data_IF_503740777143
#
_entry.id   IF_503740777143
#
_cell.length_a   1.000
_cell.length_b   1.000
_cell.length_c   1.000
_cell.angle_alpha   90.00
_cell.angle_beta   90.00
_cell.angle_gamma   90.00
#
_symmetry.space_group_name_H-M   'P 1'
#
loop_
_entity.id
_entity.type
_entity.pdbx_description
1 polymer ?
#
# COMPACT_ATOMS: atom_id res chain seq x y z
N UNK A 1 -2.36 4.16 -25.44
CA UNK A 1 -1.86 4.74 -24.33
C UNK A 1 -0.80 3.85 -23.50
N UNK A 2 0.64 4.58 -23.60
CA UNK A 2 1.61 3.74 -23.03
C UNK A 2 1.82 3.85 -21.74
N UNK A 3 1.39 3.19 -20.54
CA UNK A 3 1.70 3.11 -19.21
C UNK A 3 2.69 2.36 -18.90
N UNK A 4 3.82 2.85 -18.00
CA UNK A 4 4.64 2.17 -17.47
C UNK A 4 4.54 1.86 -15.96
N UNK A 5 5.06 0.70 -15.49
CA UNK A 5 5.02 0.62 -14.43
C UNK A 5 6.76 -0.46 -13.74
N UNK A 6 7.27 1.04 -12.84
CA UNK A 6 8.67 0.89 -12.79
C UNK A 6 8.54 1.04 -10.91
N UNK A 7 9.42 0.81 -10.27
CA UNK A 7 9.60 1.58 -8.86
C UNK A 7 10.42 2.86 -8.73
N UNK A 8 9.44 3.13 -7.72
CA UNK A 8 9.40 4.34 -6.89
C UNK A 8 10.61 4.57 -6.62
N UNK A 9 10.65 6.01 -6.74
CA UNK A 9 12.39 6.97 -6.33
C UNK A 9 11.84 8.03 -5.93
N UNK A 10 12.85 8.74 -5.00
CA UNK A 10 12.49 9.59 -3.90
C UNK A 10 12.00 11.04 -4.82
N UNK A 11 11.84 11.39 -5.89
CA UNK A 11 11.07 12.20 -6.66
C UNK A 11 10.00 12.04 -6.96
N UNK A 12 9.14 10.83 -6.80
CA UNK A 12 7.64 10.56 -6.65
C UNK A 12 7.22 10.58 -5.52
N UNK A 13 7.82 10.95 -4.49
CA UNK A 13 7.32 11.37 -2.84
C UNK A 13 6.04 11.88 -2.69
N UNK A 14 5.62 13.15 -3.55
CA UNK A 14 5.64 14.23 -3.60
C UNK A 14 4.07 13.62 -4.29
N UNK A 15 3.75 13.14 -5.42
CA UNK A 15 2.93 12.16 -6.09
C UNK A 15 2.73 11.09 -5.24
N UNK A 16 3.15 10.18 -5.00
CA UNK A 16 2.89 9.14 -4.08
C UNK A 16 1.84 9.53 -2.29
N UNK A 17 2.54 11.18 -1.73
CA UNK A 17 1.38 11.39 -0.82
C UNK A 17 0.30 11.72 -1.17
N UNK A 18 0.50 12.84 -2.61
CA UNK A 18 -1.39 13.12 -2.74
C UNK A 18 -2.01 11.76 -3.28
N UNK A 19 -1.45 10.59 -3.75
CA UNK A 19 -2.16 9.32 -4.08
C UNK A 19 -2.71 8.73 -2.63
N UNK A 20 -1.99 8.72 -1.48
CA UNK A 20 -1.95 8.30 -0.21
C UNK A 20 -3.62 8.78 0.14
N UNK A 21 -2.77 10.54 0.27
CA UNK A 21 -4.96 11.06 0.60
C UNK A 21 -6.04 11.07 -0.17
N UNK A 22 -5.91 10.93 -1.30
CA UNK A 22 -6.68 10.49 -2.45
C UNK A 22 -7.85 9.12 -2.01
N UNK A 23 -6.57 7.85 -1.68
CA UNK A 23 -6.51 6.86 -1.39
C UNK A 23 -7.89 6.80 0.19
N UNK A 24 -7.48 7.42 1.13
CA UNK A 24 -7.45 8.25 2.45
C UNK A 24 -8.74 8.78 2.68
N UNK A 25 -9.18 10.00 1.55
CA UNK A 25 -10.55 10.47 1.64
C UNK A 25 -11.81 9.88 0.78
N UNK A 26 -10.98 8.75 -0.18
CA UNK A 26 -12.38 7.58 -0.81
C UNK A 26 -12.56 6.70 0.36
N UNK A 27 -12.01 6.70 1.25
CA UNK A 27 -11.77 5.62 2.53
C UNK A 27 -12.09 6.16 4.00
N UNK A 28 -12.96 7.68 3.28
CA UNK A 28 -13.55 8.46 4.79
C UNK A 28 -12.82 9.10 6.06
N UNK A 29 -10.96 8.24 5.82
CA UNK A 29 -9.98 8.78 6.75
C UNK A 29 -9.05 9.38 6.58
N UNK A 30 -9.17 10.77 5.47
CA UNK A 30 -8.56 11.68 5.61
C UNK A 30 -7.73 11.87 6.25
N UNK A 31 -8.34 12.71 7.56
CA UNK A 31 -8.17 13.30 8.65
C UNK A 31 -6.91 12.27 9.70
N UNK A 32 -6.72 10.58 9.01
CA UNK A 32 -6.16 9.94 9.65
C UNK A 32 -4.81 10.29 8.94
N UNK A 33 -4.54 10.79 8.06
CA UNK A 33 -3.22 11.36 7.27
C UNK A 33 -2.45 12.57 7.59
N UNK A 34 -1.94 11.82 8.78
CA UNK A 34 -0.70 12.70 9.24
C UNK A 34 0.63 13.01 9.12
N UNK A 35 1.00 11.69 7.69
CA UNK A 35 2.31 11.68 7.76
C UNK A 35 2.30 12.62 6.76
N UNK A 36 3.92 12.89 6.65
CA UNK A 36 4.69 14.04 5.78
C UNK A 36 5.53 13.50 4.57
N UNK A 37 5.51 14.67 3.84
CA UNK A 37 6.87 14.11 2.77
C UNK A 37 8.03 13.76 3.37
N UNK A 38 8.83 14.62 4.45
CA UNK A 38 10.38 14.32 5.22
C UNK A 38 10.00 12.75 6.33
N UNK A 39 8.67 12.94 6.28
CA UNK A 39 8.99 11.07 7.29
C UNK A 39 8.90 9.96 5.78
N UNK A 40 7.91 10.60 4.93
CA UNK A 40 8.15 9.36 3.90
C UNK A 40 9.36 9.40 3.11
N UNK A 41 10.56 10.34 3.21
CA UNK A 41 12.01 10.60 2.73
C UNK A 41 12.31 9.90 3.97
N UNK A 42 12.54 10.22 4.76
CA UNK A 42 13.49 9.31 6.24
C UNK A 42 13.14 8.38 6.03
N UNK A 43 12.12 7.67 5.99
CA UNK A 43 11.32 6.29 6.15
C UNK A 43 11.93 5.52 5.03
N UNK A 44 11.62 5.80 3.64
CA UNK A 44 11.76 4.97 2.45
C UNK A 44 13.14 5.32 1.74
N UNK A 45 13.74 6.55 2.29
CA UNK A 45 14.84 6.38 1.75
C UNK A 45 16.33 6.85 2.45
N UNK A 46 16.04 7.01 3.93
CA UNK A 46 16.73 6.56 4.79
C UNK A 46 17.48 5.95 4.86
N UNK A 47 18.73 5.40 5.72
CA UNK A 47 19.39 4.66 6.23
C UNK A 47 19.26 2.97 6.28
N UNK A 48 18.10 3.09 6.82
CA UNK A 48 16.83 1.90 6.89
C UNK A 48 15.90 1.90 6.38
N UNK A 49 15.59 1.99 5.20
CA UNK A 49 14.48 2.09 4.72
C UNK A 49 13.04 1.14 5.38
N UNK A 50 12.05 1.52 5.47
CA UNK A 50 10.68 0.59 5.84
C UNK A 50 9.81 0.43 4.86
N UNK A 51 9.84 0.63 3.93
CA UNK A 51 9.09 0.21 2.57
C UNK A 51 9.39 1.03 1.11
N UNK A 52 8.76 0.05 0.38
CA UNK A 52 9.23 0.26 -1.37
C UNK A 52 7.55 0.61 -1.71
N UNK A 53 7.75 1.30 -3.02
CA UNK A 53 6.54 0.96 -3.54
C UNK A 53 6.72 0.85 -5.46
N UNK A 54 5.70 0.84 -6.04
CA UNK A 54 5.50 0.55 -7.54
C UNK A 54 4.85 1.60 -7.96
N UNK A 55 5.16 2.40 -9.02
CA UNK A 55 4.64 3.69 -9.58
C UNK A 55 3.92 3.15 -10.95
N UNK A 56 2.45 3.52 -11.48
CA UNK A 56 2.24 3.25 -12.59
C UNK A 56 1.99 4.43 -13.36
N UNK A 57 3.19 4.98 -14.36
CA UNK A 57 3.30 6.19 -14.77
C UNK A 57 2.24 6.75 -16.64
N UNK A 58 2.07 7.32 -16.53
CA UNK A 58 1.98 8.14 -18.12
C UNK A 58 2.47 9.50 -18.33
N UNK A 59 2.63 9.60 -18.96
CA UNK A 59 3.15 11.19 -19.89
C UNK A 59 3.86 11.58 -18.57
N UNK A 60 4.61 11.51 -17.97
CA UNK A 60 5.11 11.65 -17.01
C UNK A 60 4.62 12.01 -15.38
N UNK A 61 3.49 11.48 -15.44
CA UNK A 61 2.46 11.56 -14.65
C UNK A 61 2.28 10.47 -13.60
N UNK A 62 2.14 9.82 -12.51
CA UNK A 62 1.99 9.09 -11.59
C UNK A 62 0.72 8.84 -11.11
N UNK A 63 -0.23 8.04 -11.70
CA UNK A 63 -1.62 7.66 -11.81
C UNK A 63 -1.88 6.40 -11.12
N UNK A 64 -0.98 5.95 -10.52
CA UNK A 64 -1.33 5.06 -9.49
C UNK A 64 0.29 4.32 -8.87
N UNK A 65 -0.50 3.66 -7.55
CA UNK A 65 0.61 3.50 -6.51
C UNK A 65 0.48 2.01 -6.27
N UNK A 66 1.21 1.16 -5.73
CA UNK A 66 1.30 -0.32 -5.18
C UNK A 66 2.69 0.19 -3.70
N UNK A 67 2.18 0.48 -2.69
CA UNK A 67 3.15 0.74 -1.31
C UNK A 67 3.21 -0.97 -0.97
N UNK A 68 4.46 -0.63 -0.53
CA UNK A 68 4.32 -2.20 0.30
C UNK A 68 5.56 -2.62 1.11
N UNK A 69 5.68 -3.32 2.46
CA UNK A 69 6.95 -3.56 3.21
C UNK A 69 6.71 -4.96 3.51
N UNK A 70 7.75 -5.32 4.04
CA UNK A 70 8.25 -6.69 4.47
C UNK A 70 7.45 -7.20 5.36
N UNK A 71 6.55 -7.99 5.64
CA UNK A 71 6.28 -8.27 7.31
C UNK A 71 6.61 -9.93 7.34
N UNK A 72 7.09 -10.05 8.60
CA UNK A 72 7.61 -11.35 8.80
C UNK A 72 6.44 -12.17 9.63
N UNK A 73 6.03 -13.68 9.57
CA UNK A 73 5.00 -14.01 10.47
C UNK A 73 6.62 -15.47 10.81
N UNK A 74 6.11 -15.30 12.08
CA UNK A 74 5.97 -16.74 12.84
C UNK A 74 6.36 -18.22 12.54
N UNK A 75 4.94 -18.22 11.97
CA UNK A 75 4.13 -19.26 11.09
C UNK A 75 4.96 -19.74 9.91
N UNK A 76 5.24 -18.94 8.93
CA UNK A 76 5.47 -18.49 7.27
C UNK A 76 6.56 -17.95 6.97
N UNK A 77 7.19 -17.06 7.32
CA UNK A 77 8.17 -16.52 7.31
C UNK A 77 8.02 -14.88 6.78
N UNK A 78 8.89 -14.74 5.40
CA UNK A 78 8.52 -13.48 5.11
C UNK A 78 7.39 -13.58 4.10
N UNK A 79 6.48 -12.14 3.95
CA UNK A 79 5.70 -11.78 3.04
C UNK A 79 5.80 -10.71 2.79
N UNK A 80 5.15 -10.22 1.60
CA UNK A 80 4.78 -8.64 1.15
C UNK A 80 3.43 -8.55 1.94
N UNK A 81 3.40 -7.42 2.61
CA UNK A 81 2.49 -6.57 3.18
C UNK A 81 2.28 -5.09 1.79
N UNK A 82 0.83 -5.95 1.63
CA UNK A 82 0.39 -4.30 0.44
C UNK A 82 -0.22 -3.49 1.38
N UNK A 83 0.33 -2.04 1.46
CA UNK A 83 -0.26 -0.98 2.68
C UNK A 83 -1.46 -0.49 1.88
N UNK A 84 -0.76 0.26 0.45
CA UNK A 84 -1.55 0.85 -0.01
C UNK A 84 -1.50 0.38 -1.59
N UNK A 85 -3.06 0.43 -2.04
CA UNK A 85 -3.06 -0.15 -3.48
C UNK A 85 -4.27 1.10 -4.53
N UNK A 86 -3.53 1.98 -4.89
CA UNK A 86 -4.72 3.05 -5.24
C UNK A 86 -4.27 2.80 -7.36
N UNK A 87 -5.50 3.10 -7.90
CA UNK A 87 -5.48 3.99 -8.98
C UNK A 87 -6.02 5.39 -9.33
N UNK A 88 -5.65 6.50 -10.02
CA UNK A 88 -6.73 7.65 -9.98
C UNK A 88 -7.80 7.48 -10.58
N UNK A 89 -8.96 7.81 -10.57
CA UNK A 89 -9.91 7.41 -10.64
C UNK A 89 -10.32 7.74 -12.41
N UNK A 90 -10.02 8.46 -12.92
CA UNK A 90 -9.97 8.49 -14.57
C UNK A 90 -8.82 7.67 -15.39
N UNK A 91 -8.04 6.78 -14.71
CA UNK A 91 -7.50 5.91 -15.30
C UNK A 91 -7.84 4.32 -15.01
N UNK A 92 -9.05 4.29 -13.79
CA UNK A 92 -9.38 2.92 -13.43
C UNK A 92 -10.40 2.06 -14.74
N UNK A 93 -10.45 1.09 -14.88
CA UNK A 93 -10.75 0.56 -15.98
C UNK A 93 -10.00 0.22 -16.77
N UNK A 94 -9.02 0.55 -17.10
CA UNK A 94 -8.61 0.69 -18.21
C UNK A 94 -6.77 -0.36 -17.95
N UNK A 95 -7.15 -1.42 -16.86
CA UNK A 95 -6.48 -2.46 -17.46
C UNK A 95 -4.87 -2.44 -16.32
N UNK A 96 -4.89 -0.75 -16.14
CA UNK A 96 -3.48 -0.13 -15.09
C UNK A 96 -3.69 -0.96 -13.93
N UNK A 97 -4.60 -0.88 -12.74
CA UNK A 97 -4.51 -1.72 -11.60
C UNK A 97 -4.07 -3.07 -11.80
N UNK A 98 -4.48 -3.72 -12.56
CA UNK A 98 -4.02 -5.92 -13.04
C UNK A 98 -2.76 -5.30 -13.43
N UNK A 99 -2.02 -4.08 -14.48
CA UNK A 99 -0.88 -4.19 -14.43
C UNK A 99 0.31 -4.07 -13.01
N UNK A 100 -0.12 -3.17 -12.77
CA UNK A 100 0.80 -2.69 -10.81
C UNK A 100 0.69 -3.77 -10.27
N UNK A 101 -0.37 -4.67 -10.58
CA UNK A 101 -0.73 -5.83 -8.86
C UNK A 101 -0.08 -7.01 -9.47
N UNK A 102 0.16 -7.44 -11.30
CA UNK A 102 1.17 -8.24 -11.78
C UNK A 102 2.32 -8.05 -11.52
N UNK A 103 2.87 -7.09 -11.26
CA UNK A 103 4.41 -6.20 -10.61
C UNK A 103 4.55 -6.57 -9.63
N UNK A 104 3.40 -6.11 -9.02
CA UNK A 104 3.73 -6.36 -7.40
C UNK A 104 4.29 -7.86 -6.95
N UNK A 105 2.87 -8.59 -7.48
CA UNK A 105 3.02 -9.85 -7.26
C UNK A 105 4.78 -10.75 -7.32
N UNK A 106 5.06 -10.01 -8.76
CA UNK A 106 6.64 -10.76 -9.70
C UNK A 106 7.82 -10.15 -8.61
N UNK A 107 7.33 -8.75 -7.77
CA UNK A 107 8.31 -8.62 -6.68
C UNK A 107 8.41 -9.70 -5.29
N UNK A 108 7.31 -10.35 -4.98
CA UNK A 108 6.92 -11.48 -4.14
C UNK A 108 8.12 -12.63 -4.53
N UNK A 109 7.73 -12.95 -6.16
CA UNK A 109 8.84 -13.73 -6.82
C UNK A 109 10.07 -13.38 -6.87
N UNK A 110 10.74 -13.05 -6.91
CA UNK A 110 12.42 -12.22 -7.11
C UNK A 110 12.49 -11.86 -5.88
N UNK A 111 11.70 -11.37 -4.61
CA UNK A 111 12.55 -11.43 -3.59
C UNK A 111 12.11 -13.44 -2.66
N UNK A 112 11.55 -14.11 -3.31
CA UNK A 112 11.08 -15.28 -2.77
C UNK A 112 10.81 -15.20 -1.27
N UNK A 113 9.78 -14.46 -1.45
CA UNK A 113 8.51 -14.09 -0.51
C UNK A 113 7.51 -15.70 -0.19
N UNK A 114 6.77 -15.85 1.15
CA UNK A 114 6.31 -17.00 1.07
C UNK A 114 4.72 -16.63 0.80
N UNK A 115 4.48 -15.22 0.26
CA UNK A 115 3.02 -14.86 0.02
C UNK A 115 3.24 -13.27 0.29
N UNK A 116 1.77 -13.09 -0.36
CA UNK A 116 1.34 -10.96 -0.47
C UNK A 116 0.25 -11.21 0.72
N UNK A 117 -0.05 -10.23 1.52
CA UNK A 117 -0.88 -10.15 2.28
C UNK A 117 -1.68 -8.24 2.03
N UNK A 118 -2.47 -8.06 2.24
CA UNK A 118 -3.68 -6.64 2.49
C UNK A 118 -4.24 -7.19 3.32
N UNK A 119 -5.48 -6.05 3.50
CA UNK A 119 -6.08 -5.39 4.25
C UNK A 119 -7.09 -4.65 2.97
N UNK A 120 -8.76 -4.76 2.67
CA UNK A 120 -9.39 -4.31 2.36
C UNK A 120 -10.86 -4.51 3.27
N UNK A 121 -11.13 -2.99 2.88
CA UNK A 121 -12.42 -2.42 3.98
C UNK A 121 -13.69 -3.41 3.35
N UNK A 122 -14.72 -4.08 4.15
CA UNK A 122 -15.53 -5.06 3.87
C UNK A 122 -16.77 -4.54 2.83
N UNK A 123 -16.79 -3.01 2.74
CA UNK A 123 -17.68 -2.03 2.18
C UNK A 123 -17.34 -2.13 0.48
N UNK A 124 -15.73 -2.30 0.29
CA UNK A 124 -15.12 -2.23 -0.57
C UNK A 124 -15.43 -2.94 -1.95
N UNK A 125 -16.82 -3.20 -2.21
CA UNK A 125 -16.77 -4.01 -3.21
C UNK A 125 -16.01 -4.10 -4.75
N UNK A 126 -15.60 -3.24 -5.00
CA UNK A 126 -15.01 -3.04 -6.40
C UNK A 126 -13.44 -3.55 -5.93
N UNK A 127 -12.82 -3.08 -4.68
CA UNK A 127 -11.59 -3.72 -4.61
C UNK A 127 -11.37 -5.24 -3.98
N UNK A 128 -12.42 -5.62 -3.34
CA UNK A 128 -12.55 -6.66 -3.30
C UNK A 128 -12.77 -7.87 -4.47
N UNK A 129 -14.10 -7.49 -5.89
CA UNK A 129 -13.96 -8.15 -6.42
C UNK A 129 -12.75 -8.26 -7.47
N UNK A 130 -12.16 -6.72 -7.59
CA UNK A 130 -10.94 -6.87 -8.12
C UNK A 130 -9.31 -7.97 -7.91
N UNK A 131 -9.61 -8.08 -6.54
CA UNK A 131 -8.71 -9.01 -5.81
C UNK A 131 -8.71 -10.33 -6.23
N UNK A 132 -10.30 -10.42 -6.22
CA UNK A 132 -10.73 -12.03 -6.70
C UNK A 132 -10.48 -12.71 -7.80
N UNK A 133 -10.64 -11.75 -9.03
CA UNK A 133 -9.73 -12.07 -10.12
C UNK A 133 -8.35 -12.24 -10.21
N UNK A 134 -7.77 -12.54 -8.68
CA UNK A 134 -6.45 -12.96 -8.78
C UNK A 134 -6.46 -14.28 -8.15
N UNK A 135 -7.82 -15.12 -7.93
CA UNK A 135 -8.05 -16.00 -7.18
C UNK A 135 -7.39 -15.92 -5.79
N UNK A 136 -7.66 -14.40 -5.37
CA UNK A 136 -7.43 -13.93 -3.77
C UNK A 136 -8.49 -14.40 -2.54
N UNK A 137 -7.99 -14.82 -1.59
CA UNK A 137 -8.47 -15.24 -0.66
C UNK A 137 -8.68 -14.13 0.05
N UNK A 138 -10.16 -13.48 0.65
CA UNK A 138 -10.34 -12.86 1.63
C UNK A 138 -10.95 -13.11 2.78
N UNK A 139 -10.68 -13.38 3.91
CA UNK A 139 -11.42 -13.88 5.33
C UNK A 139 -11.77 -12.70 5.82
N UNK A 140 -12.63 -12.86 7.37
CA UNK A 140 -12.63 -11.70 8.48
C UNK A 140 -12.29 -12.58 10.04
N UNK A 141 -11.45 -13.36 9.98
CA UNK A 141 -11.02 -14.16 11.06
C UNK A 141 -10.66 -13.38 11.77
N UNK A 142 -9.73 -12.20 11.50
CA UNK A 142 -8.70 -11.60 12.02
C UNK A 142 -9.61 -10.13 12.91
N UNK A 143 -9.25 -9.82 13.89
CA UNK A 143 -10.04 -8.30 14.33
C UNK A 143 -8.20 -7.72 14.64
N UNK A 144 -8.50 -6.16 14.43
CA UNK A 144 -7.44 -5.20 14.48
C UNK A 144 -7.55 -4.64 15.64
N UNK A 145 -6.36 -4.73 16.61
CA UNK A 145 -6.08 -4.24 17.73
C UNK A 145 -4.92 -3.40 17.29
N UNK A 146 -5.31 -1.55 17.96
CA UNK A 146 -4.59 -0.68 17.87
C UNK A 146 -4.20 -0.12 19.10
N UNK A 147 -3.05 0.41 19.44
CA UNK A 147 -2.97 1.82 20.33
C UNK A 147 -2.53 2.63 19.59
N UNK A 148 -3.19 4.18 20.40
CA UNK A 148 -3.05 5.67 19.16
C UNK A 148 -1.33 5.71 20.55
N UNK A 149 -0.69 7.01 19.74
CA UNK A 149 0.51 7.04 20.20
C UNK A 149 0.36 7.58 21.82
N UNK A 150 -0.67 8.65 21.90
CA UNK A 150 -0.78 9.02 23.22
C UNK A 150 -1.39 7.76 24.16
N UNK A 151 -1.67 7.18 23.26
CA UNK A 151 -2.04 5.90 24.84
C UNK A 151 -0.90 5.17 25.39
N UNK A 152 0.32 5.24 24.46
CA UNK A 152 1.72 4.54 24.45
C UNK A 152 2.16 5.60 25.43
N UNK A 153 2.55 6.69 25.10
CA UNK A 153 2.92 7.59 25.75
C UNK A 153 2.39 7.74 27.72
N UNK A 154 1.68 7.10 27.67
CA UNK A 154 0.40 7.15 29.07
C UNK A 154 0.53 6.13 29.36
N UNK A 155 1.10 5.16 29.31
CA UNK A 155 1.02 3.86 29.47
C UNK A 155 1.06 3.27 31.30
N UNK A 156 1.45 4.27 32.06
CA UNK A 156 1.82 3.92 33.12
C UNK A 156 0.53 4.75 34.05
N UNK A 157 -0.65 5.07 33.25
CA UNK A 157 -1.75 5.37 33.29
C UNK A 157 -2.70 4.26 33.03
N UNK A 158 -2.67 4.02 32.22
CA UNK A 158 -3.57 2.33 32.43
C UNK A 158 -3.26 1.27 33.08
N UNK A 159 -2.49 1.09 34.14
CA UNK A 159 -2.45 0.14 34.77
C UNK A 159 -2.28 0.66 36.35
#
# INVERSE_FOLDING_TARGET
MKIIIRKGIKKDLSSVLNLIKELADYENALDQVTITLDDLEQDGFGIQPCYWFLVAEKDDEIIGLSFYWIRYSTWKGKFLFLEDFVIKEEYRRHGVGSKLFKETIKICKQLNLNGMIWQVLDWNSPAIDFYKKFDAEISKDWLNGRLTKLQIENINKLL
#
